data_IF_028429185463
#
_entry.id   IF_028429185463
#
_cell.length_a   1.000
_cell.length_b   1.000
_cell.length_c   1.000
_cell.angle_alpha   90.00
_cell.angle_beta   90.00
_cell.angle_gamma   90.00
#
_symmetry.space_group_name_H-M   'P 1'
#
loop_
_entity.id
_entity.type
_entity.pdbx_description
1 polymer ?
#
# COMPACT_ATOMS: atom_id res chain seq x y z
N UNK A 1 -12.26 9.59 -17.59
CA UNK A 1 -10.81 10.84 -16.97
C UNK A 1 -10.25 9.53 -16.30
N UNK A 2 -8.99 9.26 -16.96
CA UNK A 2 -8.11 8.12 -16.36
C UNK A 2 -7.54 8.75 -15.29
N UNK A 3 -7.42 8.21 -14.30
CA UNK A 3 -6.57 8.28 -12.83
C UNK A 3 -5.28 7.05 -12.41
N UNK A 4 -4.26 7.77 -11.97
CA UNK A 4 -2.80 7.62 -11.67
C UNK A 4 -2.48 7.20 -10.75
N UNK A 5 -3.13 6.59 -9.71
CA UNK A 5 -2.25 6.53 -8.06
C UNK A 5 -1.20 5.13 -7.86
N UNK A 6 -0.71 6.18 -7.10
CA UNK A 6 0.86 5.75 -6.87
C UNK A 6 0.89 5.33 -5.54
N UNK A 7 0.80 4.00 -4.53
CA UNK A 7 0.77 3.55 -3.41
C UNK A 7 2.59 3.40 -3.07
N UNK A 8 2.95 4.01 -2.19
CA UNK A 8 4.08 3.76 -1.38
C UNK A 8 4.61 3.88 -0.46
N UNK A 9 5.50 2.94 0.09
CA UNK A 9 5.58 3.12 1.64
C UNK A 9 7.18 3.69 1.39
N UNK A 10 7.33 4.76 2.00
CA UNK A 10 8.25 5.80 1.99
C UNK A 10 9.55 5.43 2.97
N UNK A 11 9.52 4.66 3.97
CA UNK A 11 10.33 4.40 4.88
C UNK A 11 10.55 5.33 6.06
N UNK A 12 10.24 4.84 7.62
CA UNK A 12 10.62 5.62 8.26
C UNK A 12 10.35 7.56 8.37
N UNK A 13 9.07 7.77 7.49
CA UNK A 13 8.95 9.00 7.35
C UNK A 13 9.52 9.46 6.37
N UNK A 14 10.39 9.15 5.09
CA UNK A 14 11.28 9.95 4.03
C UNK A 14 12.16 10.76 4.26
N UNK A 15 12.54 10.75 5.73
CA UNK A 15 13.63 11.53 6.29
C UNK A 15 14.89 11.18 5.90
N UNK A 16 15.81 12.02 5.30
CA UNK A 16 16.98 12.31 4.15
C UNK A 16 16.80 11.56 2.64
N UNK A 17 15.62 11.75 2.17
CA UNK A 17 15.55 10.92 1.03
C UNK A 17 14.27 11.91 0.25
N UNK A 18 14.19 13.39 0.69
CA UNK A 18 12.93 13.67 0.07
C UNK A 18 13.24 13.81 -1.62
N UNK A 19 14.45 14.01 -2.13
CA UNK A 19 14.79 13.98 -3.62
C UNK A 19 14.71 12.58 -4.04
N UNK A 20 15.58 11.57 -3.42
CA UNK A 20 15.09 10.56 -4.06
C UNK A 20 13.50 10.41 -4.40
N UNK A 21 12.60 10.42 -3.40
CA UNK A 21 11.50 9.82 -3.42
C UNK A 21 10.71 11.00 -4.43
N UNK A 22 10.92 12.19 -4.28
CA UNK A 22 10.57 13.12 -5.22
C UNK A 22 11.04 12.79 -7.10
N UNK A 23 11.96 12.30 -7.37
CA UNK A 23 12.43 11.56 -8.57
C UNK A 23 12.02 10.32 -8.87
N UNK A 24 11.32 8.99 -7.71
CA UNK A 24 10.55 8.24 -7.83
C UNK A 24 9.12 8.61 -8.45
N UNK A 25 8.26 9.63 -7.72
CA UNK A 25 7.41 10.48 -7.85
C UNK A 25 6.72 11.00 -9.10
N UNK A 26 7.81 11.86 -9.56
CA UNK A 26 7.85 12.65 -10.42
C UNK A 26 7.93 11.62 -11.95
N UNK A 27 8.90 10.76 -11.97
CA UNK A 27 8.67 9.44 -12.78
C UNK A 27 7.95 8.64 -12.88
N UNK A 28 6.80 8.53 -12.13
CA UNK A 28 5.98 7.44 -12.15
C UNK A 28 4.72 8.52 -12.67
N UNK A 29 4.95 10.07 -12.68
CA UNK A 29 3.87 10.97 -13.12
C UNK A 29 2.20 10.47 -12.46
N UNK A 30 2.14 10.38 -11.02
CA UNK A 30 0.56 10.06 -10.66
C UNK A 30 -0.29 11.18 -10.22
N UNK A 31 -1.51 11.24 -10.77
CA UNK A 31 -2.38 12.47 -10.40
C UNK A 31 -2.41 11.86 -8.67
N UNK A 32 -2.77 11.32 -8.13
CA UNK A 32 -2.65 10.79 -6.22
C UNK A 32 -1.54 9.66 -6.20
N UNK A 33 -0.86 10.46 -4.98
CA UNK A 33 -0.15 9.35 -4.50
C UNK A 33 -0.61 9.22 -2.70
N UNK A 34 -0.71 7.60 -2.51
CA UNK A 34 -0.72 7.29 -1.00
C UNK A 34 0.24 6.59 -0.51
N UNK A 35 0.76 7.45 0.79
CA UNK A 35 1.93 7.25 1.43
C UNK A 35 1.75 6.61 2.60
N UNK A 36 2.92 5.47 3.26
CA UNK A 36 2.69 4.79 4.21
C UNK A 36 4.00 5.08 4.47
N UNK A 37 4.16 4.96 6.07
CA UNK A 37 4.90 5.65 6.79
C UNK A 37 5.01 6.83 6.93
N UNK A 38 4.34 7.36 6.42
CA UNK A 38 4.01 9.25 6.32
C UNK A 38 4.32 9.89 7.42
N UNK A 39 4.82 9.52 8.64
CA UNK A 39 5.00 10.25 10.17
C UNK A 39 5.46 11.73 10.27
N UNK A 40 6.25 12.14 9.13
CA UNK A 40 6.67 13.11 9.60
C UNK A 40 6.08 14.35 8.21
N UNK A 41 5.36 15.23 9.02
CA UNK A 41 4.67 15.94 8.02
C UNK A 41 5.34 16.87 7.18
N UNK A 42 6.33 17.46 7.71
CA UNK A 42 7.28 18.40 6.91
C UNK A 42 8.10 17.74 5.67
N UNK A 43 8.31 16.58 5.80
CA UNK A 43 8.29 15.77 4.82
C UNK A 43 7.58 15.21 3.46
N UNK A 44 6.27 14.97 3.66
CA UNK A 44 5.10 15.34 3.27
C UNK A 44 4.74 16.45 2.45
N UNK A 45 4.88 17.05 3.20
CA UNK A 45 4.90 19.20 2.67
C UNK A 45 6.25 19.31 1.43
N UNK A 46 6.81 19.16 1.86
CA UNK A 46 8.35 19.24 1.01
C UNK A 46 8.35 18.13 -0.64
N UNK A 47 7.35 16.86 -0.05
CA UNK A 47 7.53 16.46 -1.31
C UNK A 47 6.16 16.76 -2.10
N UNK A 48 5.72 17.38 -1.41
CA UNK A 48 3.98 18.08 -1.84
C UNK A 48 4.37 19.55 -3.28
N UNK A 49 5.10 20.18 -2.64
CA UNK A 49 6.19 21.30 -3.09
C UNK A 49 6.88 20.77 -4.78
N UNK A 50 8.22 19.94 -4.05
CA UNK A 50 8.65 19.48 -5.16
C UNK A 50 8.31 18.42 -6.31
N UNK A 51 7.26 18.11 -6.05
CA UNK A 51 6.46 16.76 -7.00
C UNK A 51 5.23 18.04 -7.47
N UNK A 52 4.94 19.03 -6.97
CA UNK A 52 3.53 19.73 -7.59
C UNK A 52 2.54 18.90 -7.87
N UNK A 53 2.22 18.28 -6.20
CA UNK A 53 0.98 17.68 -6.15
C UNK A 53 0.54 18.52 -4.93
N UNK A 54 -0.45 19.64 -5.58
CA UNK A 54 -0.31 20.67 -4.25
C UNK A 54 -1.50 20.70 -3.41
N UNK A 55 -2.10 19.38 -3.23
CA UNK A 55 -2.76 18.88 -2.29
C UNK A 55 -2.35 17.84 -1.19
N UNK A 56 -2.20 17.99 0.06
CA UNK A 56 -1.49 17.06 0.93
C UNK A 56 -2.02 16.72 2.14
N UNK A 57 -2.30 15.55 2.59
CA UNK A 57 -2.52 15.62 4.14
C UNK A 57 -1.46 14.12 4.54
N UNK A 58 -0.88 14.25 5.85
CA UNK A 58 -0.47 14.12 6.84
C UNK A 58 -0.91 14.31 8.26
N UNK A 59 -0.23 13.45 9.62
CA UNK A 59 -0.50 13.91 10.64
C UNK A 59 0.45 13.25 11.52
N UNK A 60 1.22 14.08 12.47
CA UNK A 60 2.42 13.59 12.82
C UNK A 60 2.20 11.95 13.71
N UNK A 61 2.71 11.21 13.62
CA UNK A 61 3.11 9.93 14.34
C UNK A 61 1.78 9.11 13.45
N UNK A 62 0.94 9.60 12.53
CA UNK A 62 0.08 8.77 11.68
C UNK A 62 1.01 8.06 10.58
N UNK A 63 1.03 6.98 10.28
CA UNK A 63 1.57 5.86 9.15
C UNK A 63 1.18 6.34 7.60
N UNK A 64 -0.49 6.77 7.82
CA UNK A 64 -0.62 7.27 6.50
C UNK A 64 -0.75 9.00 5.74
N UNK A 65 -0.26 8.95 4.61
CA UNK A 65 -0.47 10.15 4.10
C UNK A 65 -0.75 10.10 2.81
N UNK A 66 -0.82 11.28 1.93
CA UNK A 66 -1.19 11.80 0.95
C UNK A 66 -0.75 12.78 -0.11
N UNK A 67 -0.54 12.89 -1.04
CA UNK A 67 -0.43 13.67 -2.21
C UNK A 67 -0.79 13.58 -2.99
N UNK A 68 -1.63 15.08 -3.85
CA UNK A 68 -2.91 14.71 -4.53
C UNK A 68 -2.84 16.27 -6.15
N UNK A 69 -2.52 16.58 -7.08
CA UNK A 69 -2.78 17.57 -7.62
C UNK A 69 -4.79 17.70 -8.26
N UNK A 70 -5.40 16.61 -7.65
CA UNK A 70 -6.68 16.82 -8.12
C UNK A 70 -7.25 17.00 -6.10
N UNK A 71 -8.47 18.34 -6.59
CA UNK A 71 -9.08 18.90 -5.05
C UNK A 71 -9.57 17.81 -4.25
N UNK A 72 -9.57 17.88 -3.30
CA UNK A 72 -9.71 17.02 -2.33
C UNK A 72 -11.61 17.17 -1.49
N UNK A 73 -12.46 16.36 -2.05
CA UNK A 73 -13.73 16.67 -1.27
C UNK A 73 -13.94 16.15 -0.39
N UNK A 74 -13.43 15.16 -0.07
CA UNK A 74 -13.40 14.41 1.58
C UNK A 74 -11.78 13.85 1.92
N UNK A 75 -11.61 14.01 3.22
CA UNK A 75 -10.40 12.57 3.71
C UNK A 75 -10.72 12.68 5.32
N UNK A 76 -9.85 11.47 5.22
CA UNK A 76 -10.88 11.01 7.05
C UNK A 76 -9.72 9.82 7.42
N UNK A 77 -8.72 9.86 8.67
CA UNK A 77 -8.23 9.12 9.45
C UNK A 77 -8.91 8.30 10.44
N UNK A 78 -9.33 6.79 10.42
CA UNK A 78 -9.93 6.27 11.11
C UNK A 78 -8.87 5.10 11.39
N UNK A 79 -9.26 5.26 13.50
CA UNK A 79 -8.53 4.28 14.03
C UNK A 79 -9.49 2.90 14.48
N UNK A 80 -9.15 1.90 13.85
CA UNK A 80 -10.18 0.65 14.29
C UNK A 80 -9.52 0.41 15.57
N UNK A 81 -11.07 -0.47 16.75
CA UNK A 81 -10.52 -0.43 17.73
C UNK A 81 -9.49 -1.37 18.13
N UNK A 82 -8.60 -0.85 19.13
CA UNK A 82 -7.30 -1.61 19.62
C UNK A 82 -6.37 -1.93 18.93
N UNK A 83 -6.28 -0.59 17.30
CA UNK A 83 -5.10 -0.71 16.88
C UNK A 83 -4.65 0.37 16.87
N UNK A 84 -3.21 0.34 16.69
CA UNK A 84 -2.55 1.80 16.37
C UNK A 84 -2.02 2.39 15.29
N UNK A 85 -2.62 1.53 14.30
CA UNK A 85 -2.44 1.74 12.76
C UNK A 85 -4.09 2.90 12.28
N UNK A 86 -3.94 3.38 11.43
CA UNK A 86 -4.81 4.50 11.29
C UNK A 86 -4.91 4.44 9.58
N UNK A 87 -6.25 3.77 8.61
CA UNK A 87 -6.42 4.02 7.98
C UNK A 87 -7.10 5.13 7.39
N UNK A 88 -6.71 5.71 6.04
CA UNK A 88 -6.92 6.49 5.48
C UNK A 88 -8.06 6.57 4.26
N UNK A 89 -9.03 7.33 4.46
CA UNK A 89 -10.05 7.87 3.93
C UNK A 89 -9.91 8.51 3.07
N UNK A 90 -10.14 8.79 1.28
CA UNK A 90 -9.62 10.05 0.18
C UNK A 90 -10.85 9.95 -0.71
N UNK A 91 -11.42 11.12 -0.75
CA UNK A 91 -11.93 11.47 -2.01
C UNK A 91 -12.13 12.64 -2.68
N UNK A 92 -12.11 12.41 -4.38
CA UNK A 92 -11.36 13.29 -4.87
C UNK A 92 -12.70 14.16 -5.87
N UNK A 93 -12.40 15.57 -6.11
CA UNK A 93 -13.45 16.30 -6.63
C UNK A 93 -13.27 15.76 -8.35
N UNK A 94 -14.74 15.32 -8.92
CA UNK A 94 -15.08 14.91 -9.99
C UNK A 94 -14.55 13.88 -10.33
N UNK A 95 -13.81 12.58 -9.62
CA UNK A 95 -13.42 11.20 -9.16
C UNK A 95 -14.15 10.41 -8.76
N UNK A 96 -15.14 9.45 -9.53
CA UNK A 96 -16.13 8.42 -9.24
C UNK A 96 -14.96 7.11 -8.77
N UNK A 97 -14.09 7.31 -7.49
CA UNK A 97 -12.93 6.54 -7.31
C UNK A 97 -13.31 6.63 -5.50
N UNK A 98 -13.99 5.98 -4.40
CA UNK A 98 -13.30 6.52 -2.87
C UNK A 98 -11.92 5.52 -3.17
N UNK A 99 -10.68 6.19 -2.26
CA UNK A 99 -9.35 5.48 -2.03
C UNK A 99 -9.44 5.32 -0.25
N UNK A 100 -8.83 4.05 -0.46
CA UNK A 100 -8.45 3.64 1.27
C UNK A 100 -7.16 3.04 1.36
N UNK A 101 -6.56 3.95 1.95
CA UNK A 101 -4.98 3.67 2.18
C UNK A 101 -4.59 3.11 3.42
N UNK A 102 -3.61 1.79 3.93
CA UNK A 102 -3.68 1.12 4.38
C UNK A 102 -1.99 1.18 5.13
N UNK A 103 -1.77 0.61 6.01
CA UNK A 103 -0.15 0.30 6.58
C UNK A 103 -0.79 -0.53 7.63
N UNK A 104 -0.59 -2.05 7.36
CA UNK A 104 -0.65 -3.03 8.91
C UNK A 104 1.05 -3.19 9.47
N UNK A 105 0.41 -3.99 10.76
CA UNK A 105 1.81 -3.98 11.42
C UNK A 105 2.33 -4.95 10.72
N UNK A 106 3.86 -4.58 10.83
CA UNK A 106 4.65 -5.85 10.18
C UNK A 106 5.26 -6.96 11.13
N UNK A 107 6.03 -7.62 10.58
CA UNK A 107 6.74 -8.88 11.19
C UNK A 107 5.72 -10.50 10.45
N UNK A 108 6.56 -11.23 11.05
CA UNK A 108 6.10 -12.74 9.80
C UNK A 108 5.86 -13.57 11.32
N UNK A 109 4.88 -13.36 12.01
CA UNK A 109 4.29 -14.15 13.67
C UNK A 109 2.61 -14.60 13.35
N UNK A 110 2.11 -15.62 14.12
CA UNK A 110 0.76 -16.22 13.78
C UNK A 110 0.29 -15.10 14.55
N UNK A 111 0.82 -14.01 15.93
CA UNK A 111 0.32 -13.26 16.15
C UNK A 111 -0.07 -12.14 15.56
N UNK A 112 0.95 -11.42 14.87
CA UNK A 112 0.99 -10.20 13.89
C UNK A 112 0.17 -10.14 12.71
N UNK A 113 0.08 -11.64 12.11
CA UNK A 113 -1.29 -11.95 11.18
C UNK A 113 -2.74 -11.92 11.70
N UNK A 114 -2.91 -12.71 13.14
CA UNK A 114 -4.50 -12.60 13.57
C UNK A 114 -5.06 -10.52 14.22
N UNK A 115 -3.89 -10.07 13.99
CA UNK A 115 -4.06 -8.72 14.16
C UNK A 115 -3.88 -7.99 12.98
N UNK A 116 -3.30 -8.45 12.11
CA UNK A 116 -4.01 -7.67 10.57
C UNK A 116 -5.00 -7.94 10.06
N UNK A 117 -5.39 -9.49 10.34
CA UNK A 117 -6.84 -10.26 9.52
C UNK A 117 -7.97 -9.20 10.75
N UNK A 118 -7.76 -8.95 12.07
CA UNK A 118 -8.72 -7.85 12.39
C UNK A 118 -8.39 -6.55 12.40
N UNK A 119 -7.50 -6.13 12.07
CA UNK A 119 -8.05 -4.58 11.58
C UNK A 119 -8.56 -4.69 9.79
N UNK A 120 -8.06 -5.11 9.47
CA UNK A 120 -8.62 -5.47 8.06
C UNK A 120 -10.62 -5.86 8.36
N UNK A 121 -11.33 -6.87 9.19
CA UNK A 121 -12.11 -7.10 9.70
C UNK A 121 -12.43 -5.27 9.72
N UNK A 122 -12.38 -5.10 10.61
CA UNK A 122 -12.58 -3.38 10.75
C UNK A 122 -12.65 -2.62 10.44
N UNK A 123 -11.87 -2.76 8.89
CA UNK A 123 -11.64 -1.63 7.59
C UNK A 123 -13.07 -2.05 7.36
N UNK A 124 -13.36 -3.05 6.53
CA UNK A 124 -14.20 -3.75 5.67
C UNK A 124 -15.45 -3.72 5.87
N UNK A 125 -15.97 -3.36 7.80
CA UNK A 125 -17.02 -3.49 8.44
C UNK A 125 -17.10 -1.74 8.41
N UNK A 126 -16.12 -0.86 8.75
CA UNK A 126 -16.50 0.08 8.66
C UNK A 126 -16.65 0.84 7.29
N UNK A 127 -15.83 0.81 6.52
CA UNK A 127 -16.52 0.97 4.45
C UNK A 127 -18.10 0.69 4.14
N UNK A 128 -18.28 -0.70 4.67
CA UNK A 128 -19.50 -1.51 4.35
C UNK A 128 -20.92 -0.69 3.69
N UNK A 129 -20.50 0.99 4.17
CA UNK A 129 -21.83 1.74 3.11
C UNK A 129 -21.45 2.08 2.22
N UNK A 130 -20.13 2.14 2.09
CA UNK A 130 -19.36 2.18 0.59
C UNK A 130 -18.68 1.06 -0.53
N UNK A 131 -19.51 -0.03 0.31
CA UNK A 131 -18.82 -0.96 -0.59
C UNK A 131 -20.17 -1.63 -2.13
N UNK A 132 -21.01 -1.07 -2.11
CA UNK A 132 -21.58 -0.58 -3.28
C UNK A 132 -21.09 0.56 -4.30
N UNK A 133 -20.20 1.20 -4.31
CA UNK A 133 -19.80 2.22 -4.87
C UNK A 133 -18.13 1.66 -5.30
N UNK A 134 -17.41 1.86 -6.58
CA UNK A 134 -16.37 2.38 -6.80
C UNK A 134 -15.45 2.35 -5.78
N UNK A 135 -14.26 1.36 -5.39
CA UNK A 135 -13.34 2.28 -4.67
C UNK A 135 -12.18 1.23 -4.39
N UNK A 136 -10.62 1.54 -4.45
CA UNK A 136 -9.55 1.11 -4.29
C UNK A 136 -9.07 0.95 -2.65
N UNK A 137 -8.79 0.06 -2.20
CA UNK A 137 -8.07 -0.61 -0.94
C UNK A 137 -6.30 -0.64 -1.20
N UNK A 138 -5.78 0.27 -1.00
CA UNK A 138 -4.34 0.24 -1.54
C UNK A 138 -3.16 0.75 -0.56
N UNK A 139 -2.35 -0.48 -0.36
CA UNK A 139 -0.92 0.31 0.89
C UNK A 139 -0.27 -1.04 0.99
N UNK A 140 0.60 -1.19 1.90
CA UNK A 140 1.65 -2.00 2.92
C UNK A 140 0.66 -2.87 3.69
N UNK A 141 0.28 -4.19 3.60
CA UNK A 141 -0.40 -5.22 3.64
C UNK A 141 0.60 -5.87 4.99
N UNK A 142 2.13 -5.62 4.84
CA UNK A 142 2.67 -6.56 5.29
C UNK A 142 2.71 -8.17 5.64
N UNK A 143 1.81 -8.65 4.47
CA UNK A 143 1.16 -9.95 4.36
C UNK A 143 1.74 -10.55 3.01
N UNK A 144 1.51 -12.00 3.09
CA UNK A 144 1.65 -12.73 1.84
C UNK A 144 0.16 -12.99 1.40
N UNK A 145 -0.15 -12.91 0.02
CA UNK A 145 -1.32 -14.07 -0.91
C UNK A 145 -0.95 -15.21 -0.94
N UNK A 146 -2.50 -16.52 -0.61
CA UNK A 146 -2.40 -17.51 -1.23
C UNK A 146 -1.35 -17.46 -2.42
N UNK A 147 -0.56 -18.97 -2.28
CA UNK A 147 0.33 -19.16 -3.31
C UNK A 147 1.64 -18.74 -3.43
N UNK A 148 1.70 -17.68 -3.10
CA UNK A 148 3.27 -16.62 -3.27
C UNK A 148 4.25 -17.48 -2.62
N UNK A 149 5.28 -17.62 -2.79
CA UNK A 149 6.59 -18.18 -3.05
C UNK A 149 6.91 -18.00 -1.81
N UNK A 150 7.47 -18.13 -0.52
CA UNK A 150 8.18 -17.75 0.64
C UNK A 150 10.14 -18.01 0.24
N UNK A 151 10.62 -17.31 0.10
CA UNK A 151 11.97 -17.93 0.15
C UNK A 151 13.16 -17.56 1.16
N UNK A 152 12.45 -18.09 2.48
CA UNK A 152 12.68 -18.52 3.70
C UNK A 152 14.58 -18.29 4.14
N UNK A 153 15.12 -18.50 3.24
CA UNK A 153 16.63 -18.45 2.98
C UNK A 153 17.35 -17.48 2.81
N UNK A 154 16.51 -16.39 2.22
CA UNK A 154 16.71 -15.15 1.73
C UNK A 154 16.87 -14.11 2.83
N UNK A 155 15.70 -14.57 4.01
CA UNK A 155 15.22 -13.75 5.14
C UNK A 155 16.46 -13.75 6.08
N UNK A 156 16.33 -12.93 6.74
CA UNK A 156 17.54 -12.77 8.03
C UNK A 156 17.60 -13.81 9.32
N UNK A 157 18.43 -14.50 9.90
CA UNK A 157 18.32 -15.26 10.02
C UNK A 157 17.35 -15.01 11.52
N UNK A 158 17.43 -13.94 12.24
CA UNK A 158 16.09 -13.88 13.34
C UNK A 158 15.14 -14.04 12.79
N UNK A 159 14.35 -13.69 11.03
CA UNK A 159 13.41 -14.20 11.20
C UNK A 159 12.84 -15.22 10.54
N UNK A 160 13.98 -16.45 10.16
CA UNK A 160 13.76 -17.23 10.25
C UNK A 160 13.45 -18.11 11.30
N UNK A 161 14.15 -18.21 11.80
CA UNK A 161 14.12 -18.67 13.75
C UNK A 161 12.70 -18.74 14.09
N UNK A 162 12.05 -17.02 14.03
CA UNK A 162 10.52 -17.31 13.89
C UNK A 162 9.89 -17.46 13.35
N UNK A 163 10.07 -17.57 11.95
CA UNK A 163 9.28 -18.73 11.35
C UNK A 163 9.07 -20.11 11.52
N UNK A 164 10.23 -20.41 12.17
CA UNK A 164 10.36 -21.97 12.59
C UNK A 164 9.86 -22.54 13.94
N UNK A 165 9.98 -21.52 14.73
CA UNK A 165 9.16 -21.33 16.06
C UNK A 165 7.46 -21.32 15.75
N UNK A 166 6.60 -20.85 15.11
CA UNK A 166 5.44 -20.42 14.24
C UNK A 166 5.04 -21.41 13.71
N UNK A 167 5.95 -22.19 13.69
CA UNK A 167 5.06 -24.01 12.76
C UNK A 167 5.99 -24.12 11.08
N UNK A 168 6.67 -22.96 11.25
CA UNK A 168 7.52 -23.44 9.67
C UNK A 168 6.65 -22.50 8.35
N UNK A 169 5.78 -21.99 8.86
CA UNK A 169 4.79 -21.26 7.82
C UNK A 169 4.39 -19.97 8.09
N UNK A 170 4.00 -19.07 7.36
CA UNK A 170 3.50 -17.62 7.38
C UNK A 170 1.70 -17.69 7.02
N UNK A 171 1.06 -17.87 7.88
CA UNK A 171 -0.50 -18.05 8.01
C UNK A 171 -0.54 -16.36 6.88
N UNK A 172 -1.63 -16.94 5.43
CA UNK A 172 -2.21 -16.16 4.85
C UNK A 172 -3.35 -15.50 4.70
N UNK A 173 -3.54 -15.12 6.10
CA UNK A 173 -5.05 -15.00 6.28
C UNK A 173 -5.95 -13.79 6.02
N UNK A 174 -4.55 -12.66 6.49
CA UNK A 174 -5.28 -11.12 6.01
C UNK A 174 -5.59 -11.40 4.41
N UNK A 175 -4.79 -11.57 3.20
CA UNK A 175 -5.28 -11.40 1.76
C UNK A 175 -5.84 -12.21 1.89
N UNK A 176 -6.24 -13.74 1.99
CA UNK A 176 -7.63 -14.83 2.00
C UNK A 176 -8.77 -14.20 2.51
N UNK A 177 -8.61 -13.55 3.33
CA UNK A 177 -9.93 -12.24 3.72
C UNK A 177 -10.17 -11.80 2.96
N UNK A 178 -9.68 -10.66 1.87
CA UNK A 178 -9.27 -9.73 1.30
C UNK A 178 -10.24 -10.44 0.19
N UNK A 179 -9.59 -12.00 -0.66
CA UNK A 179 -10.56 -12.29 -1.67
C UNK A 179 -11.75 -12.88 -1.35
N UNK A 180 -12.07 -13.51 -0.06
CA UNK A 180 -13.43 -14.25 0.43
C UNK A 180 -13.81 -13.55 0.61
N UNK A 181 -14.02 -11.93 0.85
CA UNK A 181 -15.11 -10.58 1.01
C UNK A 181 -14.96 -10.42 -0.73
N UNK A 182 -14.85 -10.94 -1.58
CA UNK A 182 -14.51 -10.48 -3.09
C UNK A 182 -13.83 -9.41 -3.07
N UNK A 183 -12.86 -9.08 -3.03
CA UNK A 183 -12.40 -8.47 -3.77
C UNK A 183 -10.79 -8.95 -4.85
N UNK A 184 -10.57 -8.33 -5.42
CA UNK A 184 -9.51 -8.70 -6.35
C UNK A 184 -8.30 -8.11 -6.48
N UNK A 185 -7.51 -9.07 -6.02
CA UNK A 185 -5.47 -8.41 -6.31
C UNK A 185 -5.83 -8.09 -7.77
N UNK A 186 -5.67 -6.15 -8.02
CA UNK A 186 -5.57 -5.90 -9.39
C UNK A 186 -3.67 -6.23 -9.68
N UNK A 187 -3.23 -6.21 -9.34
CA UNK A 187 -1.90 -6.83 -9.79
C UNK A 187 -1.81 -8.49 -10.22
N UNK A 188 -2.27 -9.13 -9.20
CA UNK A 188 -2.02 -10.42 -9.77
C UNK A 188 -3.12 -11.11 -10.77
N UNK A 189 -4.60 -10.02 -11.07
CA UNK A 189 -5.45 -10.16 -11.97
C UNK A 189 -4.38 -9.91 -13.45
N UNK A 190 -3.64 -8.75 -13.60
CA UNK A 190 -3.10 -8.48 -14.45
C UNK A 190 -2.05 -9.44 -15.19
N UNK A 191 -1.55 -9.66 -13.54
CA UNK A 191 -0.05 -10.55 -14.08
C UNK A 191 -0.36 -11.55 -13.43
N UNK A 192 -0.45 -12.94 -14.06
CA UNK A 192 -1.18 -13.93 -12.85
C UNK A 192 0.05 -15.25 -13.35
N UNK A 193 1.13 -14.57 -13.74
CA UNK A 193 2.59 -15.41 -13.54
C UNK A 193 3.82 -14.93 -13.06
N UNK A 194 3.86 -13.61 -13.04
CA UNK A 194 5.06 -13.07 -12.56
C UNK A 194 5.09 -12.61 -10.57
N UNK A 195 6.21 -12.58 -10.69
CA UNK A 195 6.37 -12.68 -9.56
C UNK A 195 5.84 -11.23 -8.36
N UNK A 196 5.98 -10.14 -9.39
CA UNK A 196 5.78 -8.70 -8.48
C UNK A 196 6.43 -8.10 -7.33
N UNK A 197 7.27 -8.71 -6.79
CA UNK A 197 8.20 -8.49 -5.59
C UNK A 197 8.09 -7.03 -5.45
N UNK A 198 7.47 -6.43 -4.17
CA UNK A 198 7.87 -5.22 -3.64
C UNK A 198 8.80 -4.90 -2.86
N UNK A 199 9.29 -5.83 -2.26
CA UNK A 199 10.33 -5.54 -0.55
C UNK A 199 11.47 -6.91 -0.90
N UNK A 200 12.32 -6.72 -0.52
CA UNK A 200 12.99 -5.20 -0.30
C UNK A 200 13.40 -4.99 -1.78
N UNK A 201 13.86 -3.64 -1.90
CA UNK A 201 14.60 -3.27 -3.12
C UNK A 201 15.65 -3.12 -3.40
N UNK A 202 16.65 -3.53 -2.83
CA UNK A 202 17.90 -4.32 -3.06
C UNK A 202 18.09 -5.52 -3.46
N UNK A 203 16.88 -6.81 -2.60
CA UNK A 203 16.82 -8.04 -2.93
C UNK A 203 15.28 -8.73 -3.52
N UNK A 204 14.97 -8.05 -4.14
CA UNK A 204 12.83 -8.20 -4.27
C UNK A 204 13.16 -10.17 -4.10
N UNK A 205 12.06 -10.78 -3.12
CA UNK A 205 11.87 -11.56 -2.81
C UNK A 205 10.54 -11.75 -2.00
N UNK A 206 9.66 -10.16 -1.52
CA UNK A 206 8.71 -10.60 -0.92
C UNK A 206 7.80 -9.85 -1.86
N UNK A 207 6.55 -9.97 -2.06
CA UNK A 207 5.22 -8.68 -2.34
C UNK A 207 4.54 -8.68 -0.91
N UNK A 208 4.50 -7.42 -0.34
CA UNK A 208 3.75 -7.30 0.74
C UNK A 208 3.06 -5.64 0.95
N UNK A 209 3.31 -5.32 -0.89
CA UNK A 209 2.07 -3.94 -0.99
C UNK A 209 1.23 -4.50 -2.12
N UNK A 210 -0.29 -3.93 -2.05
CA UNK A 210 -1.83 -4.50 -2.63
C UNK A 210 -2.44 -3.40 -3.02
N UNK A 211 -3.10 -3.67 -4.08
CA UNK A 211 -3.97 -2.76 -4.91
C UNK A 211 -5.46 -3.87 -5.12
N UNK A 212 -6.06 -3.61 -4.27
CA UNK A 212 -7.47 -4.38 -3.80
C UNK A 212 -8.55 -3.08 -4.49
N UNK A 213 -9.63 -4.18 -5.24
CA UNK A 213 -10.98 -3.71 -5.84
C UNK A 213 -12.11 -4.65 -5.75
N UNK A 214 -13.32 -4.53 -5.36
CA UNK A 214 -14.26 -5.30 -5.96
C UNK A 214 -14.40 -5.46 -7.16
N UNK A 215 -14.55 -7.05 -6.68
CA UNK A 215 -13.94 -8.15 -8.56
C UNK A 215 -15.29 -7.31 -8.90
N UNK A 216 -16.49 -6.90 -9.39
CA UNK A 216 -17.32 -6.22 -10.53
C UNK A 216 -16.53 -5.17 -10.78
N UNK A 217 -15.96 -4.16 -10.37
CA UNK A 217 -15.04 -3.20 -11.00
C UNK A 217 -13.73 -3.40 -11.68
N UNK A 218 -13.16 -4.66 -11.54
CA UNK A 218 -11.40 -4.76 -12.09
C UNK A 218 -11.43 -4.43 -13.52
N UNK A 219 -12.57 -4.57 -14.57
CA UNK A 219 -12.27 -3.85 -15.80
C UNK A 219 -12.41 -2.08 -15.63
N UNK A 220 -12.45 -1.93 -14.41
CA UNK A 220 -11.89 -0.10 -14.19
C UNK A 220 -10.65 -0.01 -14.42
N UNK A 221 -9.77 -1.15 -13.80
CA UNK A 221 -8.07 -0.98 -13.75
C UNK A 221 -7.83 -1.54 -15.19
N UNK A 222 -6.79 -0.52 -15.71
CA UNK A 222 -6.30 -0.12 -16.82
C UNK A 222 -4.78 -0.72 -16.82
N UNK A 223 -4.15 -0.40 -16.00
CA UNK A 223 -2.47 -0.54 -15.45
C UNK A 223 -2.52 -0.97 -14.13
N UNK A 224 -1.98 -2.03 -13.30
CA UNK A 224 -1.78 -2.38 -11.90
C UNK A 224 0.18 -2.81 -11.98
N UNK A 225 1.12 -1.85 -11.94
CA UNK A 225 2.43 -1.99 -11.93
C UNK A 225 3.26 -1.68 -10.90
N UNK A 226 4.46 -2.86 -10.60
CA UNK A 226 5.17 -2.22 -9.13
C UNK A 226 6.51 -1.97 -10.31
N UNK A 227 7.13 -0.56 -9.90
CA UNK A 227 8.04 -0.16 -10.33
C UNK A 227 9.16 -0.44 -9.84
N UNK A 228 9.84 -1.34 -10.73
CA UNK A 228 11.42 -1.76 -10.37
C UNK A 228 12.51 -0.65 -10.81
N UNK A 229 12.47 0.11 -11.89
CA UNK A 229 12.85 0.55 -12.75
C UNK A 229 13.05 2.13 -12.81
N UNK A 230 13.89 2.98 -12.84
CA UNK A 230 15.64 2.67 -12.80
C UNK A 230 15.95 1.99 -11.05
N UNK A 231 16.27 1.11 -11.13
CA UNK A 231 16.46 -0.19 -9.98
C UNK A 231 17.64 1.30 -8.69
N UNK A 232 18.67 1.66 -8.61
CA UNK A 232 19.30 2.26 -8.01
C UNK A 232 18.60 3.11 -7.25
N UNK A 233 17.92 4.29 -8.25
CA UNK A 233 17.25 5.21 -8.09
C UNK A 233 15.86 4.73 -6.49
N UNK A 234 14.77 3.61 -7.00
CA UNK A 234 14.37 3.07 -6.71
C UNK A 234 15.07 2.73 -5.03
N UNK A 235 16.03 1.92 -4.93
CA UNK A 235 16.81 1.49 -3.72
C UNK A 235 17.34 2.77 -3.18
N UNK A 236 17.63 3.72 -3.25
CA UNK A 236 17.72 4.78 -2.79
C UNK A 236 16.95 6.10 -2.29
N UNK A 237 15.55 5.74 -2.60
CA UNK A 237 14.34 6.02 -2.02
C UNK A 237 13.41 5.38 -0.87
N UNK A 238 13.55 4.34 -1.21
CA UNK A 238 13.07 3.26 -0.35
C UNK A 238 13.22 1.56 -0.26
N UNK A 239 13.36 0.72 0.91
CA UNK A 239 13.14 -0.36 1.09
C UNK A 239 11.87 -1.25 -0.24
N UNK A 240 10.82 -0.19 0.05
CA UNK A 240 9.71 -1.03 -0.65
C UNK A 240 9.98 -0.14 -2.24
N UNK A 241 9.44 -1.14 -3.31
CA UNK A 241 9.28 -0.75 -4.65
C UNK A 241 7.45 0.12 -4.32
N UNK A 242 7.35 1.21 -4.97
CA UNK A 242 5.50 1.64 -5.30
C UNK A 242 5.32 0.68 -6.52
N UNK A 243 3.85 0.46 -6.21
CA UNK A 243 3.07 0.34 -7.20
C UNK A 243 1.72 1.33 -7.92
N UNK A 244 2.35 1.60 -8.91
CA UNK A 244 1.10 2.46 -10.16
C UNK A 244 -0.27 1.84 -10.83
N UNK A 245 -1.10 2.12 -10.40
CA UNK A 245 -2.51 1.89 -10.83
C UNK A 245 -3.14 3.07 -11.66
N UNK A 246 -3.51 2.74 -12.87
CA UNK A 246 -4.48 3.44 -13.89
C UNK A 246 -5.78 3.13 -13.70
N UNK A 247 -6.75 4.23 -13.40
CA UNK A 247 -8.23 3.51 -13.14
C UNK A 247 -8.80 4.70 -14.17
N UNK A 248 -9.64 3.49 -14.49
CA UNK A 248 -10.48 4.52 -15.98
C UNK A 248 -12.18 4.69 -15.50
#
# INVERSE_FOLDING_TARGET
MTMRLLSYNIRYGGRGRVQSLTDVIRGANPDVVLLQEATDPRVIEALSRETALSHWGSRPDYSMGFLTKLPVSHHAWHQPRNSRHHFLELSLEGVDCRIFGLHLVAWFSKWTERKRAREIRALLDGIRKHQHGFHLIAGDFNALAPGELLEVRRMPRWIRAMIWLSGRDISRETIQLMLDEGYVDAWRRLHPKELGYTFPTWDPHLRLDYVFVPERYIERIAVCEVLCTPQDLIKDASDHAPILVEVR
#
